data_IF_633024624342
#
_entry.id   IF_633024624342
#
_cell.length_a   1.000
_cell.length_b   1.000
_cell.length_c   1.000
_cell.angle_alpha   90.00
_cell.angle_beta   90.00
_cell.angle_gamma   90.00
#
_symmetry.space_group_name_H-M   'P 1'
#
loop_
_entity.id
_entity.type
_entity.pdbx_description
1 polymer ?
#
# COMPACT_ATOMS: atom_id res chain seq x y z
N UNK A 1 8.00 -5.62 -23.34
CA UNK A 1 7.84 -4.42 -23.52
C UNK A 1 5.74 -4.50 -22.55
N UNK A 2 5.70 -3.22 -21.96
CA UNK A 2 4.65 -3.25 -21.30
C UNK A 2 3.56 -1.68 -22.41
N UNK A 3 2.83 -1.93 -22.54
CA UNK A 3 1.69 -0.44 -23.33
C UNK A 3 1.12 0.04 -22.29
N UNK A 4 1.14 -0.54 -20.48
CA UNK A 4 0.41 -0.10 -19.83
C UNK A 4 0.80 -0.28 -18.43
N UNK A 5 1.36 0.58 -17.92
CA UNK A 5 1.14 0.30 -16.17
C UNK A 5 0.21 1.04 -15.19
N UNK A 6 0.21 0.25 -13.89
CA UNK A 6 -0.28 0.67 -12.83
C UNK A 6 0.60 0.52 -11.78
N UNK A 7 1.12 2.16 -11.12
CA UNK A 7 2.06 1.86 -10.48
C UNK A 7 1.92 2.39 -9.09
N UNK A 8 2.78 2.16 -8.21
CA UNK A 8 2.83 2.54 -6.79
C UNK A 8 4.06 3.40 -6.65
N UNK A 9 4.26 4.28 -6.45
CA UNK A 9 5.18 5.04 -5.46
C UNK A 9 5.47 6.25 -4.42
N UNK A 10 6.87 6.07 -4.13
CA UNK A 10 6.49 7.15 -2.54
C UNK A 10 7.12 8.58 -3.26
N UNK A 11 7.00 8.86 -4.34
CA UNK A 11 6.80 10.49 -5.28
C UNK A 11 5.42 10.61 -6.27
N UNK A 12 5.39 11.55 -6.14
CA UNK A 12 4.52 12.11 -8.11
C UNK A 12 5.59 11.36 -8.97
N UNK A 13 4.78 10.63 -10.13
CA UNK A 13 5.27 9.91 -10.95
C UNK A 13 5.67 10.97 -12.75
N UNK A 14 6.95 11.42 -12.37
CA UNK A 14 7.39 12.14 -13.90
C UNK A 14 8.18 11.62 -14.39
N UNK A 15 7.77 11.17 -16.07
CA UNK A 15 9.10 10.56 -16.75
C UNK A 15 8.85 11.26 -17.46
N UNK A 16 10.17 11.72 -18.78
CA UNK A 16 10.19 12.27 -20.00
C UNK A 16 9.53 11.49 -20.93
N UNK A 17 9.57 10.41 -21.16
CA UNK A 17 9.05 9.61 -22.21
C UNK A 17 8.03 8.70 -21.70
N UNK A 18 7.14 9.10 -20.55
CA UNK A 18 5.73 8.36 -20.47
C UNK A 18 4.57 9.73 -20.35
N UNK A 19 3.69 9.44 -20.34
CA UNK A 19 2.68 9.76 -20.09
C UNK A 19 2.22 9.29 -19.24
N UNK A 20 2.06 9.86 -17.77
CA UNK A 20 1.80 9.33 -16.44
C UNK A 20 0.62 10.39 -15.85
N UNK A 21 -0.27 9.93 -15.09
CA UNK A 21 -1.34 10.24 -14.34
C UNK A 21 -1.71 9.85 -13.05
N UNK A 22 -1.68 10.87 -11.97
CA UNK A 22 -1.83 9.90 -10.75
C UNK A 22 -3.42 9.70 -10.82
N UNK A 23 -3.62 8.88 -9.80
CA UNK A 23 -5.42 8.53 -9.75
C UNK A 23 -5.84 8.57 -8.16
N UNK A 24 -4.80 8.61 -6.86
CA UNK A 24 -5.34 8.68 -5.63
C UNK A 24 -3.99 8.51 -4.70
N UNK A 25 -3.72 8.98 -4.23
CA UNK A 25 -3.16 8.80 -3.17
C UNK A 25 -4.01 8.04 -1.36
N UNK A 26 -2.73 7.44 -1.09
CA UNK A 26 -3.18 6.90 0.23
C UNK A 26 -1.79 6.66 1.22
N UNK A 27 -2.49 6.75 2.68
CA UNK A 27 -1.20 6.97 3.88
C UNK A 27 -0.61 5.63 4.37
N UNK A 28 0.43 5.25 4.79
CA UNK A 28 0.96 3.80 5.37
C UNK A 28 0.43 3.78 6.80
N UNK A 29 -0.16 2.66 7.13
CA UNK A 29 -0.29 2.04 8.79
C UNK A 29 0.68 1.44 9.34
N UNK A 30 0.27 1.08 10.33
CA UNK A 30 0.76 -0.11 11.45
C UNK A 30 -0.28 -1.21 11.61
N UNK A 31 -0.37 -1.88 11.24
CA UNK A 31 -1.56 -2.79 11.07
C UNK A 31 -0.98 -3.89 12.27
N UNK A 32 -1.56 -4.33 13.39
CA UNK A 32 -1.55 -5.12 14.11
C UNK A 32 -3.22 -6.43 14.67
N UNK A 33 -2.94 -7.34 15.40
CA UNK A 33 -4.16 -7.66 15.45
C UNK A 33 -4.68 -7.09 16.31
N UNK A 34 -6.40 -7.20 16.93
CA UNK A 34 -6.88 -6.84 17.54
C UNK A 34 -6.55 -7.19 19.19
N UNK A 35 -6.33 -8.14 19.41
CA UNK A 35 -5.39 -8.63 20.60
C UNK A 35 -4.04 -7.66 21.27
N UNK A 36 -3.45 -7.32 19.93
CA UNK A 36 -2.40 -6.38 20.40
C UNK A 36 -2.14 -5.41 21.45
N UNK A 37 -1.46 -5.45 22.45
CA UNK A 37 -1.60 -4.02 23.19
C UNK A 37 -1.45 -2.73 22.47
N UNK A 38 -1.29 -2.40 21.51
CA UNK A 38 -0.72 -0.86 20.46
C UNK A 38 -2.51 -1.19 20.21
N UNK A 39 -3.13 -2.09 19.70
CA UNK A 39 -4.78 -2.00 19.26
C UNK A 39 -5.47 -0.62 19.34
N UNK A 40 -5.19 -0.10 20.89
CA UNK A 40 -6.13 0.87 21.11
C UNK A 40 -5.09 2.16 21.13
N UNK A 41 -4.36 2.20 20.50
CA UNK A 41 -3.25 3.49 19.96
C UNK A 41 -4.04 4.24 18.95
N UNK A 42 -4.09 5.64 18.96
CA UNK A 42 -5.20 6.27 18.28
C UNK A 42 -3.91 6.65 16.83
N UNK A 43 -2.88 6.75 17.08
CA UNK A 43 -1.31 6.96 16.46
C UNK A 43 -0.29 6.47 16.99
N UNK A 44 0.75 6.11 15.90
CA UNK A 44 1.79 5.58 16.60
C UNK A 44 3.08 6.49 16.26
N UNK A 45 4.47 7.15 16.64
CA UNK A 45 5.32 7.45 16.14
C UNK A 45 6.20 5.73 15.77
N UNK A 46 6.93 5.51 14.50
CA UNK A 46 7.94 4.55 13.99
C UNK A 46 8.80 4.26 15.42
N UNK A 47 9.47 4.92 16.09
CA UNK A 47 10.11 4.23 17.55
C UNK A 47 9.14 3.96 18.48
N UNK A 48 7.99 4.09 18.26
CA UNK A 48 7.34 2.99 19.39
C UNK A 48 6.92 1.54 19.06
N UNK A 49 7.21 0.84 17.71
CA UNK A 49 7.43 -0.21 17.20
C UNK A 49 8.43 -0.54 17.22
N UNK A 50 9.82 -0.25 17.37
CA UNK A 50 10.78 -0.44 16.93
C UNK A 50 10.84 -1.86 17.48
N UNK A 51 11.01 -2.10 18.43
CA UNK A 51 10.97 -3.71 19.43
C UNK A 51 9.71 -4.99 18.67
N UNK A 52 9.35 -4.03 18.16
CA UNK A 52 7.98 -5.19 17.18
C UNK A 52 8.73 -6.05 16.24
N UNK A 53 8.25 -7.32 16.12
CA UNK A 53 8.79 -7.97 14.65
C UNK A 53 8.16 -8.13 13.96
N UNK A 54 8.14 -7.23 12.75
CA UNK A 54 7.76 -6.80 11.63
C UNK A 54 7.84 -8.07 10.47
N UNK A 55 6.54 -8.37 9.90
CA UNK A 55 6.04 -8.98 9.10
C UNK A 55 5.97 -8.19 7.69
N UNK A 56 6.72 -8.43 6.53
CA UNK A 56 7.04 -7.24 5.35
C UNK A 56 6.48 -7.81 3.76
N UNK A 57 6.03 -7.10 3.18
CA UNK A 57 6.64 -7.41 1.64
C UNK A 57 7.58 -7.73 1.39
N UNK A 58 8.07 -8.15 0.52
CA UNK A 58 9.29 -8.43 0.06
C UNK A 58 10.13 -7.69 -0.93
N UNK A 59 11.05 -7.86 -1.32
CA UNK A 59 11.99 -6.95 -2.54
C UNK A 59 11.08 -6.74 -3.91
N UNK A 60 10.98 -5.75 -4.10
CA UNK A 60 10.09 -5.36 -5.30
C UNK A 60 8.76 -4.44 -5.01
N UNK A 61 8.55 -4.19 -3.75
CA UNK A 61 7.63 -3.69 -3.35
C UNK A 61 7.59 -2.18 -2.49
N UNK A 62 7.38 -1.07 -3.10
CA UNK A 62 7.84 0.37 -2.89
C UNK A 62 7.12 0.15 -0.87
N UNK A 63 6.28 -0.60 -0.78
CA UNK A 63 6.22 -0.94 0.78
C UNK A 63 7.25 -0.75 1.69
N UNK A 64 8.09 -2.12 0.99
CA UNK A 64 9.53 -2.41 2.04
C UNK A 64 10.46 -1.02 1.60
N UNK A 65 10.19 -0.32 0.27
CA UNK A 65 11.54 0.82 0.02
C UNK A 65 10.81 1.73 1.33
N UNK A 66 9.51 2.22 2.21
CA UNK A 66 8.94 2.91 2.56
C UNK A 66 9.64 3.19 3.98
N UNK A 67 9.53 1.48 4.54
CA UNK A 67 9.55 0.93 5.85
C UNK A 67 11.28 0.85 6.06
N UNK A 68 12.11 0.70 5.03
CA UNK A 68 13.81 1.00 5.11
C UNK A 68 13.73 2.41 4.91
N UNK A 69 13.34 3.15 4.45
CA UNK A 69 13.44 4.73 4.21
C UNK A 69 13.22 5.11 6.51
N UNK A 70 11.82 4.70 6.77
CA UNK A 70 11.52 4.51 8.12
C UNK A 70 12.81 4.00 9.07
N UNK A 71 13.30 3.15 8.71
CA UNK A 71 14.08 2.12 9.57
C UNK A 71 15.35 2.70 9.70
N UNK A 72 15.75 3.11 8.50
CA UNK A 72 17.43 4.29 8.89
C UNK A 72 17.28 5.33 9.38
N UNK A 73 16.22 6.28 9.26
CA UNK A 73 15.89 7.18 10.14
C UNK A 73 15.97 6.58 11.40
N UNK A 74 15.86 5.82 12.19
CA UNK A 74 15.66 5.48 13.07
C UNK A 74 17.07 4.32 13.57
N UNK A 75 18.14 4.32 12.90
CA UNK A 75 19.14 3.59 13.03
C UNK A 75 19.04 2.51 12.48
N UNK A 76 18.12 1.79 11.87
CA UNK A 76 18.25 0.22 11.49
C UNK A 76 18.10 -0.90 12.93
N UNK A 77 17.01 -0.38 13.84
CA UNK A 77 16.88 -0.69 14.91
C UNK A 77 15.52 -1.58 14.93
N UNK A 78 14.56 -1.77 13.52
CA UNK A 78 13.27 -2.36 13.44
C UNK A 78 13.60 -3.80 13.11
N UNK A 79 12.97 -4.93 13.74
CA UNK A 79 13.39 -5.93 13.72
C UNK A 79 12.35 -6.77 12.55
N UNK A 80 13.01 -7.59 11.32
CA UNK A 80 11.92 -7.93 10.52
C UNK A 80 11.97 -9.44 10.79
N UNK A 81 10.83 -10.20 11.13
CA UNK A 81 11.03 -11.34 11.11
C UNK A 81 11.01 -12.14 9.95
N UNK A 82 9.92 -11.58 8.80
CA UNK A 82 9.82 -12.50 7.59
C UNK A 82 9.03 -11.47 6.65
N UNK A 83 9.71 -11.80 5.51
CA UNK A 83 9.45 -10.67 4.31
C UNK A 83 8.48 -11.99 3.22
N UNK A 84 7.32 -11.98 2.85
CA UNK A 84 6.50 -12.40 1.88
C UNK A 84 6.40 -11.42 0.51
N UNK A 85 5.87 -11.94 -0.39
CA UNK A 85 4.99 -11.66 -1.39
C UNK A 85 3.61 -11.45 -1.15
N UNK A 86 3.33 -12.48 -0.62
CA UNK A 86 1.71 -12.92 -0.30
C UNK A 86 0.35 -11.58 0.91
N UNK A 87 0.29 -10.65 0.52
CA UNK A 87 -0.59 -9.98 1.58
C UNK A 87 -1.32 -10.42 2.56
N UNK A 88 -2.23 -11.41 2.01
CA UNK A 88 -3.16 -12.24 2.61
C UNK A 88 -2.34 -13.36 3.51
N UNK A 89 -1.74 -13.96 3.31
CA UNK A 89 -0.87 -14.41 4.35
C UNK A 89 -0.01 -13.96 5.40
N UNK A 90 0.46 -12.65 4.82
CA UNK A 90 0.71 -11.02 5.88
C UNK A 90 -0.55 -10.94 6.94
N UNK A 91 -1.56 -10.73 6.50
CA UNK A 91 -2.97 -10.47 6.95
C UNK A 91 -2.71 -11.70 8.29
N UNK A 92 -3.05 -12.80 7.78
CA UNK A 92 -3.60 -14.11 8.83
C UNK A 92 -2.12 -13.81 9.91
N UNK A 93 -0.74 -13.80 9.27
CA UNK A 93 0.12 -13.89 10.70
C UNK A 93 -0.26 -13.07 11.61
N UNK A 94 -0.30 -11.71 10.71
CA UNK A 94 -0.53 -10.55 12.05
C UNK A 94 -1.86 -10.62 12.71
N UNK A 95 -2.67 -11.08 11.72
CA UNK A 95 -4.46 -11.85 12.87
C UNK A 95 -3.68 -12.56 14.03
N UNK A 96 -2.77 -13.43 13.68
CA UNK A 96 -2.68 -14.34 15.08
C UNK A 96 -1.69 -14.24 16.33
N UNK A 97 -1.45 -13.00 15.93
CA UNK A 97 -0.48 -12.01 16.83
C UNK A 97 1.44 -12.30 16.50
N UNK A 98 1.34 -13.02 15.67
CA UNK A 98 2.78 -13.37 15.57
C UNK A 98 3.61 -11.99 14.96
N UNK A 99 3.49 -11.06 15.04
CA UNK A 99 4.33 -9.99 14.32
C UNK A 99 3.21 -9.18 13.87
N UNK A 100 3.74 -7.84 13.45
CA UNK A 100 3.32 -6.73 13.34
C UNK A 100 3.31 -6.21 11.52
N UNK A 101 2.62 -4.98 10.93
CA UNK A 101 2.97 -4.87 9.36
C UNK A 101 2.91 -3.34 9.21
N UNK A 102 3.48 -3.22 8.08
CA UNK A 102 3.70 -1.79 8.14
C UNK A 102 3.11 -1.72 6.19
N UNK A 103 2.05 -0.98 5.89
CA UNK A 103 1.23 -1.06 4.83
C UNK A 103 0.23 -0.03 4.39
N UNK A 104 -0.07 0.24 3.07
CA UNK A 104 -1.34 1.20 2.83
C UNK A 104 -2.37 0.44 2.76
N UNK A 105 -3.47 1.47 3.32
CA UNK A 105 -5.22 0.94 3.38
C UNK A 105 -5.31 0.75 1.69
N UNK A 106 -4.73 0.72 0.63
CA UNK A 106 -4.75 0.16 -0.36
C UNK A 106 -4.30 -1.34 -1.12
N UNK A 107 -3.47 -1.81 -0.18
CA UNK A 107 -2.87 -3.45 -0.14
C UNK A 107 -4.45 -3.79 0.69
N UNK A 108 -5.49 -4.08 0.42
CA UNK A 108 -6.68 -4.60 0.39
C UNK A 108 -6.46 -5.45 1.79
N UNK A 109 -6.42 -5.50 2.58
CA UNK A 109 -7.36 -6.16 3.71
C UNK A 109 -8.84 -6.02 3.13
N UNK A 110 -9.81 -6.19 2.61
CA UNK A 110 -11.11 -6.00 2.83
C UNK A 110 -11.42 -6.56 4.29
N UNK A 111 -11.80 -5.79 5.36
CA UNK A 111 -12.25 -6.38 6.48
C UNK A 111 -11.69 -7.40 6.85
N UNK A 112 -10.33 -7.50 6.88
CA UNK A 112 -9.90 -9.04 8.05
C UNK A 112 -10.47 -8.98 9.19
N UNK A 113 -11.42 -9.68 9.50
CA UNK A 113 -11.81 -9.45 10.78
C UNK A 113 -10.58 -9.47 12.21
N UNK A 114 -10.50 -9.03 13.13
CA UNK A 114 -9.32 -9.03 14.06
C UNK A 114 -8.25 -7.93 13.40
N UNK A 115 -7.86 -7.39 12.57
CA UNK A 115 -6.95 -6.94 12.51
C UNK A 115 -7.02 -5.53 12.94
N UNK A 116 -6.22 -4.24 13.61
CA UNK A 116 -6.59 -2.76 13.94
C UNK A 116 -5.46 -1.93 12.59
N UNK A 117 -6.07 -1.14 12.28
CA UNK A 117 -5.04 -0.58 11.22
C UNK A 117 -4.70 0.91 12.55
N UNK A 118 -3.37 1.45 12.31
CA UNK A 118 -2.59 2.36 13.52
C UNK A 118 -2.12 3.23 12.40
N UNK A 119 -2.70 4.83 12.62
CA UNK A 119 -2.12 5.57 11.49
C UNK A 119 -0.48 5.77 12.10
N UNK A 120 0.37 6.17 11.46
CA UNK A 120 1.58 6.64 11.93
C UNK A 120 1.29 8.46 12.31
N UNK A 121 2.23 9.00 13.29
CA UNK A 121 2.12 10.24 13.56
C UNK A 121 2.76 11.19 11.98
N UNK A 122 2.83 12.24 11.59
CA UNK A 122 2.68 12.90 10.00
C UNK A 122 4.18 12.93 9.98
N UNK A 123 5.15 12.90 10.74
CA UNK A 123 6.34 12.76 11.02
C UNK A 123 7.07 11.46 10.40
N UNK A 124 6.69 10.41 10.53
CA UNK A 124 7.46 9.19 10.15
C UNK A 124 5.59 8.55 9.25
N UNK A 125 5.16 9.14 8.22
CA UNK A 125 4.28 8.97 6.96
C UNK A 125 4.55 9.15 6.09
N UNK A 126 4.33 8.22 4.87
CA UNK A 126 4.90 8.82 3.79
C UNK A 126 3.26 8.40 2.56
N UNK A 127 3.31 9.56 1.59
CA UNK A 127 2.15 9.13 0.58
C UNK A 127 2.45 8.26 -0.09
N UNK A 128 1.96 7.22 -0.69
CA UNK A 128 1.86 6.35 -1.23
C UNK A 128 0.77 6.72 -2.55
N UNK A 129 1.42 7.39 -3.97
CA UNK A 129 0.87 8.06 -4.93
C UNK A 129 0.39 6.15 -6.05
N UNK A 130 -0.55 6.16 -6.11
CA UNK A 130 -1.22 5.57 -7.40
C UNK A 130 -1.11 6.30 -8.56
N UNK A 131 -0.43 5.61 -9.30
CA UNK A 131 -0.64 6.40 -10.95
C UNK A 131 -0.78 5.43 -11.72
N UNK A 132 -1.12 5.51 -12.73
CA UNK A 132 -0.62 4.81 -14.47
C UNK A 132 0.28 5.57 -15.10
N UNK A 133 0.56 4.88 -15.81
CA UNK A 133 1.81 5.29 -16.87
C UNK A 133 1.76 4.23 -18.11
N UNK A 134 1.98 5.01 -19.62
CA UNK A 134 2.55 4.49 -20.62
C UNK A 134 3.23 5.47 -21.71
N UNK A 135 3.70 4.62 -22.87
CA UNK A 135 4.41 5.21 -23.56
C UNK A 135 4.31 6.90 -24.27
N UNK A 136 4.57 7.85 -23.91
CA UNK A 136 4.14 8.98 -24.85
C UNK A 136 3.93 8.69 -26.65
N UNK A 137 4.53 7.51 -27.34
CA UNK A 137 4.40 7.72 -28.28
C UNK A 137 3.87 6.50 -28.77
N UNK A 138 3.08 6.08 -28.10
CA UNK A 138 2.16 4.98 -28.25
C UNK A 138 0.92 4.62 -28.56
N UNK A 139 0.67 4.24 -29.81
CA UNK A 139 -0.96 4.34 -29.84
C UNK A 139 -2.08 3.28 -29.28
N UNK A 140 -2.54 3.41 -27.92
CA UNK A 140 -3.37 2.51 -27.16
C UNK A 140 -4.21 1.84 -27.88
N UNK A 141 -4.45 0.71 -27.70
CA UNK A 141 -5.17 -0.14 -27.73
C UNK A 141 -6.94 0.27 -27.51
N UNK A 142 -8.37 -0.23 -27.86
CA UNK A 142 -8.82 0.22 -27.64
C UNK A 142 -9.90 0.05 -26.08
N UNK A 143 -8.90 -1.41 -25.57
CA UNK A 143 -9.07 -1.79 -24.41
C UNK A 143 -8.68 -1.35 -23.54
N UNK A 144 -6.98 -0.34 -23.55
CA UNK A 144 -6.71 0.31 -22.83
C UNK A 144 -7.18 1.30 -22.55
N UNK A 145 -7.22 2.11 -23.55
CA UNK A 145 -8.64 3.40 -23.26
C UNK A 145 -9.02 3.57 -22.27
N UNK A 146 -10.27 2.31 -22.92
CA UNK A 146 -11.32 2.07 -21.79
C UNK A 146 -11.02 1.56 -20.83
N UNK A 147 -9.97 0.92 -20.24
CA UNK A 147 -9.60 0.62 -18.53
C UNK A 147 -8.78 1.82 -18.60
N UNK A 148 -8.48 3.15 -19.12
CA UNK A 148 -8.12 3.93 -18.17
C UNK A 148 -9.11 5.06 -18.29
N UNK A 149 -10.19 5.09 -18.56
CA UNK A 149 -11.54 5.71 -18.49
C UNK A 149 -11.91 4.98 -17.29
N UNK A 150 -12.44 3.78 -16.98
CA UNK A 150 -12.79 3.58 -16.08
C UNK A 150 -11.81 3.68 -14.75
N UNK A 151 -10.71 3.59 -14.91
CA UNK A 151 -10.12 4.21 -14.02
C UNK A 151 -10.14 5.30 -13.00
N UNK A 152 -10.25 6.35 -14.00
CA UNK A 152 -10.10 7.90 -14.24
C UNK A 152 -12.14 8.07 -13.41
N UNK A 153 -12.75 7.49 -14.35
CA UNK A 153 -14.49 7.60 -13.67
C UNK A 153 -14.38 7.41 -11.98
N UNK A 154 -13.70 6.42 -11.58
CA UNK A 154 -13.24 6.32 -9.88
C UNK A 154 -13.29 7.22 -9.46
N UNK A 155 -13.41 8.13 -9.45
CA UNK A 155 -13.14 9.60 -8.57
C UNK A 155 -12.37 9.35 -7.16
N UNK A 156 -13.13 8.21 -6.67
CA UNK A 156 -13.39 7.93 -4.97
C UNK A 156 -12.67 6.78 -4.75
N UNK A 157 -11.52 6.65 -4.68
CA UNK A 157 -11.77 5.02 -4.06
C UNK A 157 -11.39 5.02 -2.67
N UNK A 158 -12.87 5.18 -2.19
CA UNK A 158 -12.50 5.22 -0.30
C UNK A 158 -12.56 3.40 -0.49
N UNK A 159 -11.29 3.43 0.65
CA UNK A 159 -11.11 1.97 0.92
C UNK A 159 -12.14 0.99 1.22
N UNK A 160 -13.74 0.98 1.54
CA UNK A 160 -14.40 0.18 2.13
C UNK A 160 -15.36 -0.56 0.96
N UNK A 161 -15.06 0.22 -0.16
CA UNK A 161 -16.67 -0.04 -1.28
C UNK A 161 -16.23 -0.78 -1.93
N UNK A 162 -16.57 -2.05 -2.46
CA UNK A 162 -16.85 -3.13 -3.26
C UNK A 162 -16.44 -2.68 -4.54
N UNK A 163 -15.90 -2.22 -4.93
CA UNK A 163 -15.58 -1.72 -6.63
C UNK A 163 -14.87 -2.86 -7.26
N UNK A 164 -14.81 -3.82 -6.69
CA UNK A 164 -14.45 -5.33 -7.53
C UNK A 164 -15.54 -6.42 -7.89
N UNK A 165 -16.51 -5.94 -6.87
CA UNK A 165 -17.99 -6.44 -7.06
C UNK A 165 -18.33 -5.43 -8.42
N UNK A 166 -18.60 -4.19 -8.17
CA UNK A 166 -19.10 -3.65 -9.49
C UNK A 166 -18.51 -3.53 -10.86
N UNK A 167 -16.83 -3.87 -10.53
CA UNK A 167 -16.28 -4.13 -11.80
C UNK A 167 -16.23 -5.34 -12.45
N UNK A 168 -16.48 -6.62 -11.23
CA UNK A 168 -17.00 -7.77 -12.08
C UNK A 168 -18.08 -7.80 -12.51
N UNK A 169 -19.26 -7.05 -12.16
CA UNK A 169 -20.88 -6.92 -12.40
C UNK A 169 -20.51 -6.25 -13.26
N UNK A 170 -19.96 -5.29 -13.84
CA UNK A 170 -19.97 -4.64 -15.22
C UNK A 170 -19.12 -5.14 -16.29
N UNK A 171 -18.69 -6.26 -16.57
CA UNK A 171 -17.32 -7.29 -17.58
C UNK A 171 -18.71 -8.85 -17.57
#
# INVERSE_FOLDING_TARGET
DLDFSLLGSLRPLDHPKLATKELYQRSFYIMVSEKHPLAKKKSLSFQEVLNESFILLDEGHTHLEAFNQLNEKYHNQAKVLLKLSEVSMIGQLVRENLGITFLTDFVLFPDIEGLVKIPLVPEDNFTFHVSYAYPKAAVLADATQRLIELLEAVKEWKGQDLLWKNLLNRL
#
